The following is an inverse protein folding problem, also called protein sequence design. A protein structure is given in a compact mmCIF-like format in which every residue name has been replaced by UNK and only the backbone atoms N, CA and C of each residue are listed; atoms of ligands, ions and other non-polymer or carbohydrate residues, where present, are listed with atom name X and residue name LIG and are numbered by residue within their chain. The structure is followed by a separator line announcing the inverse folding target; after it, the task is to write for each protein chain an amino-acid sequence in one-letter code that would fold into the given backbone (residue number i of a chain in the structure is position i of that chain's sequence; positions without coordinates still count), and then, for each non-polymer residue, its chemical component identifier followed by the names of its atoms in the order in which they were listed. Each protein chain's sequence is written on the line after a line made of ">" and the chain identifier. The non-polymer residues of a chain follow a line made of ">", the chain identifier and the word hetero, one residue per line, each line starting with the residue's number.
data_IF_027580599363
#
_entry.id   IF_027580599363
#
_cell.length_a   1.000
_cell.length_b   1.000
_cell.length_c   1.000
_cell.angle_alpha   90.00
_cell.angle_beta   90.00
_cell.angle_gamma   90.00
#
_symmetry.space_group_name_H-M   'P 1'
#
loop_
_entity.id
_entity.type
_entity.pdbx_description
1 polymer ?
#
# COMPACT_ATOMS: atom_id res chain seq x y z
N UNK A 1 -37.29 25.76 -0.25
CA UNK A 1 -38.69 26.20 0.73
C UNK A 1 -39.67 26.61 -0.14
N UNK A 2 -41.00 26.97 -0.39
CA UNK A 2 -41.75 27.84 -0.65
C UNK A 2 -41.52 29.14 -0.41
N UNK A 3 -41.81 30.27 -1.37
CA UNK A 3 -41.50 31.73 -0.92
C UNK A 3 -42.33 32.10 0.31
N UNK A 4 -41.49 32.33 1.10
CA UNK A 4 -42.28 33.10 2.58
C UNK A 4 -42.26 32.16 3.37
N UNK A 5 -41.96 31.09 3.47
CA UNK A 5 -41.60 30.13 4.48
C UNK A 5 -40.12 30.08 5.12
N UNK A 6 -39.89 29.88 6.45
CA UNK A 6 -38.89 30.16 7.10
C UNK A 6 -38.54 28.96 8.03
N UNK A 7 -39.32 27.61 8.23
CA UNK A 7 -39.36 27.04 8.92
C UNK A 7 -39.87 25.80 8.19
N UNK A 8 -39.78 24.28 9.08
CA UNK A 8 -40.52 23.73 8.67
C UNK A 8 -40.95 22.80 9.75
N UNK A 9 -42.33 22.08 10.04
CA UNK A 9 -43.06 21.40 11.15
C UNK A 9 -42.90 19.93 10.84
N UNK A 10 -41.98 18.74 11.64
CA UNK A 10 -42.24 17.62 11.42
C UNK A 10 -43.77 17.16 11.65
N UNK A 11 -44.01 16.18 10.59
CA UNK A 11 -45.61 16.05 10.42
C UNK A 11 -45.73 15.07 12.07
N UNK A 12 -45.04 14.29 12.69
CA UNK A 12 -44.67 13.97 14.29
C UNK A 12 -45.57 15.35 14.90
N UNK A 13 -45.56 16.10 14.73
CA UNK A 13 -46.01 17.48 15.29
C UNK A 13 -47.33 18.08 14.82
N UNK A 14 -48.00 17.24 14.25
CA UNK A 14 -49.25 17.73 13.74
C UNK A 14 -50.08 16.92 13.64
N UNK A 15 -51.73 17.07 13.47
CA UNK A 15 -52.42 16.18 13.72
C UNK A 15 -52.91 14.67 12.55
N UNK A 16 -51.95 14.79 11.63
CA UNK A 16 -51.61 14.38 10.55
C UNK A 16 -51.53 12.75 10.46
N UNK A 17 -51.86 12.15 10.58
CA UNK A 17 -51.93 10.58 11.54
C UNK A 17 -51.73 9.55 10.25
N UNK A 18 -52.14 9.52 8.85
CA UNK A 18 -52.46 9.00 8.02
C UNK A 18 -51.52 8.94 7.18
N UNK A 19 -50.70 7.72 7.32
CA UNK A 19 -49.10 7.43 6.31
C UNK A 19 -49.49 6.49 5.21
N UNK A 20 -50.60 5.85 4.69
CA UNK A 20 -50.93 4.92 3.43
C UNK A 20 -50.44 6.00 2.44
N UNK A 21 -49.36 5.36 1.30
CA UNK A 21 -49.11 5.50 0.28
C UNK A 21 -50.24 5.86 -0.71
N UNK A 22 -49.61 7.37 -1.05
CA UNK A 22 -50.95 7.89 -2.34
C UNK A 22 -52.26 8.11 -1.60
N UNK A 23 -52.10 8.99 -0.21
CA UNK A 23 -53.35 9.51 0.82
C UNK A 23 -52.69 10.96 0.32
N UNK A 24 -54.01 11.91 0.05
CA UNK A 24 -53.69 12.73 -0.30
C UNK A 24 -53.37 14.02 0.78
N UNK A 25 -52.78 15.34 1.03
CA UNK A 25 -52.48 16.02 2.46
C UNK A 25 -54.22 16.41 2.81
N UNK A 26 -54.30 16.96 3.66
CA UNK A 26 -55.36 16.98 4.36
C UNK A 26 -55.66 18.73 4.19
N UNK A 27 -56.70 19.28 4.23
CA UNK A 27 -57.32 20.58 3.56
C UNK A 27 -56.84 21.54 4.51
N UNK A 28 -56.55 21.42 5.91
CA UNK A 28 -56.10 22.06 7.40
C UNK A 28 -55.54 21.04 7.89
N UNK A 29 -54.59 21.56 8.85
CA UNK A 29 -53.49 20.63 9.62
C UNK A 29 -53.69 21.31 11.40
N UNK A 30 -53.40 20.93 12.27
CA UNK A 30 -53.23 21.36 13.98
C UNK A 30 -51.66 21.26 13.84
N UNK A 31 -50.91 22.38 14.50
CA UNK A 31 -49.59 22.54 14.88
C UNK A 31 -50.09 21.99 16.50
N UNK A 32 -49.10 20.60 17.05
CA UNK A 32 -49.31 20.59 18.14
C UNK A 32 -47.80 21.19 18.91
N UNK A 33 -46.72 21.52 18.16
CA UNK A 33 -46.33 22.14 18.64
C UNK A 33 -45.45 23.87 17.76
N UNK A 34 -44.92 24.71 18.23
CA UNK A 34 -44.09 25.46 17.58
C UNK A 34 -43.13 25.20 17.11
N UNK A 35 -42.57 26.13 15.93
CA UNK A 35 -40.97 25.68 15.99
C UNK A 35 -40.44 27.21 15.49
N UNK A 36 -38.91 26.72 15.53
CA UNK A 36 -38.35 28.65 15.45
C UNK A 36 -37.93 28.88 14.15
N UNK A 37 -37.95 30.34 14.22
CA UNK A 37 -37.67 30.85 12.70
C UNK A 37 -36.11 29.93 11.97
N UNK A 38 -36.15 29.10 11.02
CA UNK A 38 -34.87 28.25 10.61
C UNK A 38 -34.60 26.86 11.13
N UNK A 39 -35.74 26.72 11.94
CA UNK A 39 -35.33 25.14 12.38
C UNK A 39 -35.67 24.29 11.34
N UNK A 40 -35.47 23.06 11.15
CA UNK A 40 -35.88 21.95 10.46
C UNK A 40 -35.17 22.31 9.02
N UNK A 41 -34.73 23.71 8.67
CA UNK A 41 -34.10 24.50 7.32
C UNK A 41 -32.78 23.83 7.06
N UNK A 42 -32.45 23.39 5.79
CA UNK A 42 -30.59 23.13 5.46
C UNK A 42 -31.30 24.26 4.16
N UNK A 43 -29.98 25.73 5.00
CA UNK A 43 -29.88 27.12 3.84
C UNK A 43 -28.73 26.46 3.10
N UNK A 44 -29.05 27.44 2.08
CA UNK A 44 -28.44 27.20 0.46
C UNK A 44 -26.87 26.97 1.17
N UNK A 45 -25.90 26.43 0.82
CA UNK A 45 -24.44 26.54 0.97
C UNK A 45 -23.94 26.54 2.39
N UNK A 46 -24.92 25.55 3.70
CA UNK A 46 -24.84 25.41 4.34
C UNK A 46 -23.06 24.36 4.87
N UNK A 47 -23.75 23.11 3.79
CA UNK A 47 -22.71 22.40 3.66
C UNK A 47 -21.45 22.67 3.05
N UNK A 48 -21.42 23.59 1.97
CA UNK A 48 -20.30 23.87 0.67
C UNK A 48 -21.14 25.19 0.18
N UNK A 49 -19.80 25.98 0.29
CA UNK A 49 -20.50 26.96 -0.66
C UNK A 49 -19.86 26.97 -2.37
N UNK A 50 -20.84 27.85 -3.10
CA UNK A 50 -19.70 28.12 -4.55
C UNK A 50 -18.43 28.39 -4.31
N UNK A 51 -17.25 27.52 -5.06
CA UNK A 51 -16.03 27.94 -5.50
C UNK A 51 -15.05 27.45 -3.77
N UNK A 52 -15.73 27.09 -3.00
CA UNK A 52 -15.00 25.91 -1.92
C UNK A 52 -14.25 24.87 -2.40
N UNK A 53 -12.71 24.61 -2.22
CA UNK A 53 -12.43 23.35 -2.72
C UNK A 53 -13.11 22.20 -1.32
N UNK A 54 -13.47 21.02 -2.29
CA UNK A 54 -13.78 19.94 -1.51
C UNK A 54 -12.98 18.94 -1.25
N UNK A 55 -12.21 18.87 -2.35
CA UNK A 55 -10.99 17.69 -2.49
C UNK A 55 -10.13 18.05 -2.72
N UNK A 56 -8.33 17.82 -2.43
CA UNK A 56 -7.29 18.42 -2.57
C UNK A 56 -6.20 17.56 -3.58
N UNK A 57 -5.53 17.70 -4.14
CA UNK A 57 -4.70 16.98 -5.01
C UNK A 57 -3.68 16.12 -4.66
N UNK A 58 -3.61 14.77 -4.80
CA UNK A 58 -2.96 14.13 -4.46
C UNK A 58 -3.59 13.37 -3.02
N UNK A 59 -5.06 13.32 -2.67
CA UNK A 59 -5.63 12.65 -1.94
C UNK A 59 -5.82 11.20 -2.92
N UNK A 60 -5.81 10.34 -2.20
CA UNK A 60 -6.91 8.89 -2.92
C UNK A 60 -8.03 8.92 -2.27
N UNK A 61 -8.96 8.94 -3.64
CA UNK A 61 -10.34 8.74 -3.52
C UNK A 61 -10.77 7.71 -2.44
N UNK A 62 -11.64 8.38 -1.52
CA UNK A 62 -12.68 7.45 -0.98
C UNK A 62 -13.84 7.36 -1.10
N UNK A 63 -15.01 6.16 -0.62
CA UNK A 63 -16.32 5.85 -1.20
C UNK A 63 -17.11 7.20 -0.88
N UNK A 64 -16.72 7.61 0.12
CA UNK A 64 -17.54 9.01 0.93
C UNK A 64 -17.04 10.69 -0.13
N UNK A 65 -16.32 10.37 -1.05
CA UNK A 65 -15.14 11.59 -2.21
C UNK A 65 -16.12 11.41 -3.46
N UNK A 66 -16.73 9.93 -3.58
CA UNK A 66 -16.81 9.30 -4.65
C UNK A 66 -18.44 9.86 -4.54
N UNK A 67 -18.83 10.12 -3.60
CA UNK A 67 -20.48 10.14 -3.24
C UNK A 67 -20.32 12.17 -3.10
N UNK A 68 -19.78 12.74 -2.44
CA UNK A 68 -19.25 13.63 -2.72
C UNK A 68 -19.42 14.93 -4.09
N UNK A 69 -18.72 13.80 -5.18
CA UNK A 69 -18.39 14.29 -6.43
C UNK A 69 -19.66 14.01 -7.26
N UNK A 70 -20.51 13.05 -6.69
CA UNK A 70 -21.46 12.78 -7.40
C UNK A 70 -22.79 13.66 -7.19
N UNK A 71 -22.47 14.21 -5.58
CA UNK A 71 -23.45 14.79 -5.02
C UNK A 71 -23.53 16.44 -5.76
N UNK A 72 -22.26 16.84 -6.27
CA UNK A 72 -21.90 18.01 -6.53
C UNK A 72 -22.05 18.24 -8.22
N UNK A 73 -22.33 16.80 -9.16
CA UNK A 73 -22.81 16.91 -10.08
C UNK A 73 -21.31 16.66 -11.22
N UNK A 74 -20.41 15.93 -10.21
CA UNK A 74 -18.71 16.01 -11.03
C UNK A 74 -18.87 14.78 -11.61
N UNK A 75 -19.05 14.72 -13.19
CA UNK A 75 -18.91 13.43 -13.44
C UNK A 75 -17.94 12.81 -13.64
N UNK A 76 -16.73 13.56 -13.86
CA UNK A 76 -15.33 13.33 -14.43
C UNK A 76 -14.77 13.82 -13.57
N UNK A 77 -13.50 13.37 -12.72
CA UNK A 77 -12.13 14.30 -12.45
C UNK A 77 -11.05 13.48 -12.76
N UNK A 78 -9.85 14.12 -12.67
CA UNK A 78 -9.05 13.95 -13.26
C UNK A 78 -8.35 13.64 -12.66
N UNK A 79 -7.19 12.09 -12.59
CA UNK A 79 -6.35 11.55 -11.90
C UNK A 79 -5.17 11.17 -12.30
N UNK A 80 -3.92 11.25 -11.36
CA UNK A 80 -3.16 9.96 -11.45
C UNK A 80 -3.36 8.71 -12.73
N UNK A 81 -2.32 8.29 -13.35
CA UNK A 81 -2.28 6.74 -13.45
C UNK A 81 -1.86 6.02 -13.06
N UNK A 82 -2.07 4.98 -12.91
CA UNK A 82 -1.68 3.93 -12.07
C UNK A 82 -0.34 3.72 -12.62
N UNK A 83 1.08 3.72 -11.32
CA UNK A 83 2.28 3.79 -12.32
C UNK A 83 2.84 2.58 -12.95
N UNK A 84 3.32 2.08 -13.82
CA UNK A 84 3.45 0.74 -14.24
C UNK A 84 4.85 0.05 -14.08
N UNK A 85 4.97 -0.68 -13.67
CA UNK A 85 5.86 -1.41 -12.85
C UNK A 85 6.33 -2.68 -13.58
N UNK A 86 7.65 -2.83 -14.45
CA UNK A 86 7.89 -4.14 -14.95
C UNK A 86 8.98 -4.95 -13.76
N UNK A 87 8.35 -6.50 -13.49
CA UNK A 87 8.96 -6.88 -12.60
C UNK A 87 9.79 -8.36 -13.31
N UNK A 88 11.17 -8.54 -12.86
CA UNK A 88 11.74 -9.52 -13.42
C UNK A 88 12.55 -9.93 -12.14
N UNK A 89 12.46 -11.15 -12.61
CA UNK A 89 13.37 -12.12 -11.31
C UNK A 89 14.65 -12.55 -11.85
N UNK A 90 15.71 -13.02 -11.79
CA UNK A 90 16.80 -13.45 -12.23
C UNK A 90 17.74 -15.02 -11.32
N UNK A 91 18.43 -15.86 -11.55
CA UNK A 91 19.17 -16.85 -11.19
C UNK A 91 18.47 -18.22 -12.14
N UNK A 92 19.40 -18.84 -12.72
CA UNK A 92 19.63 -19.94 -12.81
C UNK A 92 18.84 -21.12 -12.28
N UNK A 93 18.60 -21.12 -10.88
CA UNK A 93 17.97 -21.76 -9.91
C UNK A 93 16.63 -21.88 -9.62
N UNK A 94 16.08 -20.31 -10.81
CA UNK A 94 14.51 -20.31 -10.73
C UNK A 94 14.09 -21.31 -11.62
N UNK A 95 12.09 -21.89 -11.33
CA UNK A 95 11.88 -22.42 -12.07
C UNK A 95 10.51 -21.54 -12.05
N UNK A 96 9.02 -21.61 -13.23
CA UNK A 96 7.90 -21.36 -12.87
C UNK A 96 7.41 -22.41 -11.89
N UNK A 97 6.51 -21.59 -11.24
CA UNK A 97 5.22 -22.11 -9.99
C UNK A 97 4.85 -23.69 -10.24
N UNK A 98 4.45 -23.66 -11.66
CA UNK A 98 3.94 -25.02 -11.92
C UNK A 98 4.74 -26.21 -12.00
N UNK A 99 6.49 -25.91 -12.61
CA UNK A 99 7.25 -26.82 -13.29
C UNK A 99 7.95 -28.03 -11.85
N UNK A 100 8.16 -29.68 -12.24
CA UNK A 100 8.65 -29.89 -11.51
C UNK A 100 9.85 -29.57 -10.57
N UNK A 101 10.06 -29.69 -9.46
CA UNK A 101 11.46 -29.59 -8.92
C UNK A 101 12.31 -30.26 -9.36
N UNK A 102 13.66 -29.48 -9.81
CA UNK A 102 14.80 -30.49 -9.96
C UNK A 102 16.24 -30.07 -8.90
N UNK A 103 17.28 -31.29 -9.23
CA UNK A 103 18.03 -30.90 -8.32
C UNK A 103 18.81 -29.00 -8.51
N UNK A 104 18.99 -28.79 -6.88
CA UNK A 104 19.18 -27.09 -6.98
C UNK A 104 18.81 -26.65 -7.32
N UNK A 105 17.74 -26.38 -7.62
CA UNK A 105 16.23 -25.55 -8.42
C UNK A 105 15.07 -25.39 -7.36
N UNK A 106 14.51 -24.22 -7.46
CA UNK A 106 13.79 -23.78 -6.38
C UNK A 106 12.39 -22.88 -7.46
N UNK A 107 11.44 -22.87 -7.01
CA UNK A 107 10.24 -21.92 -7.57
C UNK A 107 10.33 -20.46 -7.21
N UNK A 108 9.97 -19.62 -8.47
CA UNK A 108 10.18 -18.33 -8.16
C UNK A 108 8.97 -17.85 -7.25
N UNK A 109 9.18 -17.78 -5.84
CA UNK A 109 7.87 -17.11 -5.07
C UNK A 109 7.92 -15.81 -5.04
N UNK A 110 9.15 -15.38 -5.52
CA UNK A 110 9.58 -13.66 -5.17
C UNK A 110 8.29 -13.25 -6.00
N UNK A 111 8.64 -13.06 -7.41
CA UNK A 111 8.08 -12.26 -8.42
C UNK A 111 5.79 -12.68 -8.50
N UNK A 112 5.38 -13.56 -7.26
CA UNK A 112 4.29 -13.92 -7.10
C UNK A 112 3.79 -12.57 -5.82
N UNK A 113 4.88 -12.77 -4.68
CA UNK A 113 4.80 -11.97 -4.14
C UNK A 113 4.53 -10.37 -3.97
N UNK A 114 5.86 -10.53 -4.85
CA UNK A 114 5.93 -8.84 -5.66
C UNK A 114 4.85 -8.43 -6.42
N UNK A 115 4.15 -9.08 -7.28
CA UNK A 115 3.20 -8.70 -7.74
C UNK A 115 2.05 -8.18 -7.43
N UNK A 116 1.40 -9.38 -6.29
CA UNK A 116 0.45 -8.75 -5.56
C UNK A 116 0.68 -7.63 -4.67
N UNK A 117 2.16 -7.56 -4.30
CA UNK A 117 2.00 -6.11 -3.36
C UNK A 117 2.16 -4.64 -4.11
N UNK A 118 3.15 -5.37 -5.72
CA UNK A 118 2.56 -4.24 -6.63
C UNK A 118 1.52 -3.49 -6.98
N UNK A 119 0.54 -4.41 -6.96
CA UNK A 119 -1.09 -4.40 -7.28
C UNK A 119 -2.11 -3.90 -6.22
N UNK A 120 -1.29 -4.25 -4.80
CA UNK A 120 -1.89 -3.78 -3.61
C UNK A 120 -1.49 -2.04 -3.33
N UNK A 121 -0.49 -1.68 -3.85
CA UNK A 121 0.10 -0.60 -3.91
C UNK A 121 -0.18 0.13 -4.76
N UNK A 122 -1.41 -0.09 -5.49
CA UNK A 122 -2.27 0.64 -6.52
C UNK A 122 -1.34 0.93 -8.11
N UNK A 123 -0.23 -0.11 -8.17
CA UNK A 123 0.76 -0.01 -9.75
C UNK A 123 -0.24 -1.19 -10.89
N UNK A 124 0.27 -0.81 -11.86
CA UNK A 124 0.06 -2.09 -12.52
C UNK A 124 1.13 -2.74 -13.05
N UNK A 125 1.35 -3.92 -12.97
CA UNK A 125 2.27 -5.23 -12.99
C UNK A 125 2.40 -5.54 -14.68
N UNK A 126 3.65 -5.30 -14.59
CA UNK A 126 4.40 -6.15 -16.32
C UNK A 126 4.91 -7.28 -15.68
N UNK A 127 4.73 -8.48 -15.84
CA UNK A 127 5.44 -9.53 -15.10
C UNK A 127 6.59 -9.88 -16.49
N UNK A 128 8.08 -9.57 -16.90
CA UNK A 128 8.81 -9.68 -17.38
C UNK A 128 9.33 -11.72 -17.32
N UNK A 129 9.57 -11.90 -16.62
CA UNK A 129 9.84 -13.30 -16.20
C UNK A 129 11.24 -13.33 -15.75
N UNK A 130 11.84 -14.99 -15.54
CA UNK A 130 13.07 -14.85 -15.01
C UNK A 130 14.11 -14.72 -16.40
N UNK A 131 15.00 -14.30 -15.91
CA UNK A 131 16.31 -13.56 -16.60
C UNK A 131 17.65 -14.89 -16.70
N UNK A 132 17.81 -15.46 -17.28
CA UNK A 132 18.98 -16.17 -16.76
C UNK A 132 20.36 -15.56 -16.71
N UNK A 133 21.29 -16.08 -16.07
CA UNK A 133 22.58 -15.69 -15.75
C UNK A 133 22.99 -15.04 -17.08
N UNK A 134 22.71 -14.72 -17.86
CA UNK A 134 23.44 -14.21 -19.34
C UNK A 134 23.36 -12.68 -19.31
N UNK A 135 24.52 -11.82 -20.20
CA UNK A 135 23.56 -10.56 -20.85
C UNK A 135 22.69 -10.38 -21.54
N UNK A 136 22.70 -11.77 -22.47
CA UNK A 136 21.32 -11.53 -23.54
C UNK A 136 20.01 -11.59 -22.82
N UNK A 137 19.44 -12.44 -22.12
CA UNK A 137 18.41 -12.75 -21.18
C UNK A 137 18.02 -11.14 -20.69
N UNK A 138 19.17 -10.97 -19.94
CA UNK A 138 18.92 -9.61 -19.15
C UNK A 138 18.41 -8.29 -20.05
N UNK A 139 19.06 -8.33 -21.22
CA UNK A 139 19.18 -7.07 -22.01
C UNK A 139 17.78 -7.23 -22.64
N UNK A 140 17.40 -8.69 -23.17
CA UNK A 140 16.14 -8.57 -24.05
C UNK A 140 14.79 -8.35 -22.59
N UNK A 141 14.84 -8.52 -21.47
CA UNK A 141 13.99 -8.16 -20.58
C UNK A 141 13.85 -6.88 -20.02
N UNK A 142 15.25 -6.16 -19.93
CA UNK A 142 15.05 -4.66 -19.96
C UNK A 142 14.64 -4.11 -20.88
N UNK A 143 14.68 -4.64 -22.06
CA UNK A 143 14.44 -3.92 -23.14
C UNK A 143 13.21 -3.59 -24.06
N UNK A 144 12.11 -5.02 -22.89
CA UNK A 144 10.12 -5.22 -22.78
C UNK A 144 10.15 -4.57 -21.58
N UNK A 145 10.60 -4.12 -20.63
CA UNK A 145 10.37 -2.61 -19.80
C UNK A 145 10.49 -1.54 -20.61
N UNK A 146 11.46 -1.22 -21.85
CA UNK A 146 11.70 -0.05 -22.06
C UNK A 146 10.39 -0.04 -23.15
N UNK A 147 10.17 -0.83 -24.39
CA UNK A 147 8.72 -0.98 -24.59
C UNK A 147 7.92 -0.94 -24.18
N UNK A 148 7.39 -1.64 -23.34
CA UNK A 148 6.22 -1.42 -21.98
C UNK A 148 6.01 0.01 -21.52
N UNK A 149 6.50 0.75 -21.32
CA UNK A 149 7.01 2.22 -20.89
C UNK A 149 6.71 1.96 -19.74
N UNK A 150 7.58 1.40 -18.72
CA UNK A 150 7.43 1.32 -17.37
C UNK A 150 7.90 2.30 -17.19
N UNK A 151 7.08 3.03 -15.63
CA UNK A 151 7.93 4.01 -15.03
C UNK A 151 8.87 3.31 -14.00
N UNK A 152 8.92 2.46 -13.30
CA UNK A 152 9.73 1.44 -12.41
C UNK A 152 10.23 -0.19 -12.99
N UNK A 153 11.44 -0.43 -13.20
CA UNK A 153 11.92 -1.78 -13.22
C UNK A 153 12.24 -2.18 -11.34
N UNK A 154 11.25 -3.36 -11.14
CA UNK A 154 11.45 -4.23 -9.87
C UNK A 154 11.85 -5.65 -10.31
N UNK A 155 13.53 -5.28 -9.59
CA UNK A 155 14.49 -6.99 -10.01
C UNK A 155 13.91 -7.65 -8.10
N UNK A 156 13.85 -8.94 -8.23
CA UNK A 156 14.00 -9.35 -7.37
C UNK A 156 15.16 -10.47 -6.92
N UNK A 157 15.82 -10.32 -7.96
CA UNK A 157 17.09 -10.53 -7.53
C UNK A 157 18.64 -9.96 -7.99
N UNK A 158 18.77 -8.77 -7.35
CA UNK A 158 19.46 -7.91 -8.03
C UNK A 158 20.91 -7.23 -6.95
N UNK A 159 21.40 -8.97 -6.40
CA UNK A 159 22.11 -8.43 -5.18
C UNK A 159 23.06 -9.52 -5.33
N UNK A 160 22.96 -11.14 -5.57
CA UNK A 160 23.47 -11.86 -5.32
C UNK A 160 24.69 -12.45 -6.50
N UNK A 161 25.86 -12.92 -5.99
CA UNK A 161 26.79 -13.09 -6.82
C UNK A 161 26.24 -13.82 -8.23
N UNK A 162 27.14 -13.18 -9.32
CA UNK A 162 26.69 -13.78 -10.56
C UNK A 162 25.89 -13.33 -11.20
N UNK A 163 24.28 -13.48 -10.96
CA UNK A 163 23.72 -12.81 -11.35
C UNK A 163 23.37 -11.44 -11.55
N UNK A 164 23.98 -10.87 -11.10
CA UNK A 164 24.39 -9.21 -10.63
C UNK A 164 25.12 -8.65 -11.58
N UNK A 165 26.18 -9.48 -11.48
CA UNK A 165 27.07 -8.84 -12.76
C UNK A 165 26.49 -8.36 -13.76
N UNK A 166 25.80 -9.40 -14.29
CA UNK A 166 25.51 -9.06 -15.60
C UNK A 166 23.90 -7.96 -15.70
N UNK A 167 23.23 -7.98 -14.46
CA UNK A 167 22.34 -6.97 -14.35
C UNK A 167 23.06 -5.61 -13.90
N UNK A 168 23.86 -5.50 -13.48
CA UNK A 168 24.74 -4.28 -13.40
C UNK A 168 25.54 -4.00 -14.72
N UNK A 169 26.20 -5.20 -15.16
CA UNK A 169 27.06 -4.60 -16.19
C UNK A 169 25.98 -3.87 -17.83
N UNK A 170 24.39 -4.49 -18.10
CA UNK A 170 23.85 -4.04 -18.33
C UNK A 170 23.18 -3.03 -18.56
N UNK A 171 22.71 -2.69 -16.73
CA UNK A 171 22.34 -1.29 -16.27
C UNK A 171 23.31 -0.14 -16.88
N UNK A 172 24.94 -0.19 -16.45
CA UNK A 172 25.50 0.45 -16.36
C UNK A 172 25.99 1.02 -17.99
N UNK A 173 25.48 -0.13 -18.97
CA UNK A 173 26.01 0.46 -20.36
C UNK A 173 24.99 1.56 -21.06
N UNK A 174 23.38 1.54 -20.42
CA UNK A 174 23.14 2.55 -20.61
C UNK A 174 22.03 3.49 -19.80
N UNK A 175 22.64 3.29 -18.47
CA UNK A 175 22.27 3.74 -17.32
C UNK A 175 23.33 3.89 -16.01
N UNK A 176 23.14 3.97 -14.82
CA UNK A 176 23.41 4.12 -13.57
C UNK A 176 22.62 3.25 -12.76
N UNK A 177 23.54 2.17 -12.04
CA UNK A 177 23.74 1.46 -10.79
C UNK A 177 23.98 1.32 -9.45
N UNK A 178 23.71 2.00 -8.27
CA UNK A 178 24.29 2.30 -7.23
C UNK A 178 24.24 0.81 -6.43
N UNK A 179 24.92 0.47 -5.73
CA UNK A 179 24.32 -0.82 -4.79
C UNK A 179 24.52 -0.63 -3.57
N UNK A 180 23.94 -0.66 -2.54
CA UNK A 180 23.62 0.23 -1.14
C UNK A 180 23.59 -1.24 -0.31
N UNK A 181 24.29 -1.07 1.23
CA UNK A 181 24.49 -1.63 2.13
C UNK A 181 23.65 -1.12 3.42
N UNK A 182 22.44 -1.34 3.20
CA UNK A 182 21.10 -0.44 4.28
C UNK A 182 21.60 -1.25 5.29
N UNK A 183 21.55 -0.87 6.62
CA UNK A 183 21.87 -0.84 8.19
C UNK A 183 20.56 -1.60 8.53
N UNK A 184 19.78 -2.72 7.76
CA UNK A 184 18.38 -3.22 8.26
C UNK A 184 18.54 -4.50 8.11
N UNK A 185 17.74 -4.65 8.48
CA UNK A 185 17.29 -7.12 8.94
C UNK A 185 16.36 -7.04 8.63
N UNK A 186 15.37 -7.92 7.56
CA UNK A 186 16.36 -9.05 6.89
C UNK A 186 16.27 -7.25 5.92
N UNK A 187 17.01 -7.56 4.81
CA UNK A 187 17.13 -6.71 3.42
C UNK A 187 18.29 -5.97 3.23
N UNK A 188 19.42 -6.40 4.10
CA UNK A 188 20.68 -5.62 3.69
C UNK A 188 21.05 -4.88 2.44
N UNK A 189 21.59 -5.98 1.60
CA UNK A 189 21.98 -4.92 -0.24
C UNK A 189 20.66 -4.90 -0.77
N UNK A 190 20.56 -3.23 -1.31
CA UNK A 190 19.76 -2.72 -2.18
C UNK A 190 20.15 -2.47 -3.41
N UNK A 191 19.70 -2.62 -4.51
CA UNK A 191 20.36 -1.93 -5.51
C UNK A 191 19.15 -0.84 -6.06
N UNK A 192 19.86 0.45 -6.85
CA UNK A 192 19.04 1.37 -7.03
C UNK A 192 19.52 2.41 -8.14
N UNK A 193 19.13 2.79 -9.21
CA UNK A 193 19.41 3.41 -10.12
C UNK A 193 18.48 3.41 -11.19
N UNK A 194 18.62 3.55 -12.76
CA UNK A 194 18.15 3.93 -13.72
C UNK A 194 18.66 3.29 -15.05
N UNK A 195 17.69 2.70 -16.01
CA UNK A 195 17.97 2.36 -17.25
C UNK A 195 17.26 2.82 -18.12
N UNK A 196 18.42 3.66 -19.35
CA UNK A 196 17.23 4.24 -20.55
C UNK A 196 16.21 5.40 -19.84
N UNK A 197 16.50 6.06 -18.56
CA UNK A 197 15.64 6.93 -17.97
C UNK A 197 14.63 6.17 -16.94
N UNK A 198 14.21 4.85 -17.32
CA UNK A 198 13.04 4.25 -16.44
C UNK A 198 13.90 3.67 -14.50
N UNK A 199 13.59 4.19 -13.68
CA UNK A 199 13.83 4.03 -12.59
C UNK A 199 13.91 2.41 -12.24
N UNK A 200 14.99 2.03 -11.54
CA UNK A 200 15.33 0.42 -11.10
C UNK A 200 15.38 0.99 -9.66
N UNK A 201 14.85 -0.79 -9.19
CA UNK A 201 15.09 -1.01 -7.80
C UNK A 201 15.48 -2.88 -7.71
N UNK A 202 16.38 -2.95 -7.12
CA UNK A 202 16.73 -4.27 -6.93
C UNK A 202 17.12 -4.69 -5.89
N UNK A 203 16.02 -5.95 -5.18
CA UNK A 203 15.93 -6.02 -4.17
C UNK A 203 16.30 -7.54 -3.83
N UNK A 204 16.31 -8.30 -2.68
CA UNK A 204 17.44 -9.16 -2.38
C UNK A 204 16.39 -10.44 -2.59
N UNK A 205 16.72 -11.88 -3.42
CA UNK A 205 16.56 -13.05 -3.75
C UNK A 205 16.07 -14.06 -2.54
N UNK A 206 16.15 -13.53 -1.23
CA UNK A 206 15.51 -14.33 0.12
C UNK A 206 14.36 -13.62 0.55
N UNK A 207 12.90 -14.67 0.23
CA UNK A 207 11.91 -14.17 0.37
C UNK A 207 10.94 -12.87 1.32
N UNK A 208 11.39 -13.15 2.86
CA UNK A 208 10.98 -12.21 3.61
C UNK A 208 11.81 -10.87 3.28
N UNK A 209 13.16 -10.86 2.75
CA UNK A 209 13.97 -9.87 2.30
C UNK A 209 13.69 -9.10 1.37
N UNK A 210 12.98 -9.51 0.26
CA UNK A 210 12.36 -8.76 -0.83
C UNK A 210 10.67 -8.54 -0.70
N UNK A 211 10.06 -9.25 0.57
CA UNK A 211 8.61 -8.68 0.93
C UNK A 211 9.61 -7.07 2.06
N UNK A 212 10.43 -7.14 2.94
CA UNK A 212 10.09 -6.34 3.62
C UNK A 212 11.37 -5.09 2.96
N UNK A 213 11.83 -5.36 1.84
CA UNK A 213 12.00 -4.32 0.61
C UNK A 213 11.26 -3.46 0.34
N UNK A 214 10.52 -3.79 -0.34
CA UNK A 214 9.33 -3.99 -0.97
C UNK A 214 8.40 -2.35 -0.01
N UNK A 215 8.00 -3.35 1.22
CA UNK A 215 7.58 -2.37 2.03
C UNK A 215 7.99 -1.30 2.93
N UNK A 216 9.43 -0.93 2.66
CA UNK A 216 10.56 -0.25 2.93
C UNK A 216 10.38 0.85 2.08
N UNK A 217 10.83 0.56 0.77
CA UNK A 217 11.25 1.40 -0.08
C UNK A 217 10.45 1.27 -1.42
N UNK A 218 9.58 0.26 -1.98
CA UNK A 218 9.00 0.53 -2.80
C UNK A 218 7.29 0.71 -2.82
N UNK A 219 7.00 0.52 -1.85
CA UNK A 219 5.56 1.41 -1.97
C UNK A 219 5.28 2.73 -1.67
N UNK A 220 6.54 3.30 -1.26
CA UNK A 220 6.50 4.55 -1.18
C UNK A 220 7.07 5.14 -2.30
N UNK A 221 7.83 4.10 -2.94
CA UNK A 221 8.29 5.04 -4.87
C UNK A 221 7.02 4.98 -5.55
N UNK A 222 6.16 3.87 -5.42
CA UNK A 222 4.59 3.67 -5.91
C UNK A 222 3.87 4.44 -5.89
N UNK A 223 3.57 5.37 -4.01
CA UNK A 223 3.39 5.86 -4.06
C UNK A 223 3.50 7.62 -4.65
N UNK A 224 4.62 7.68 -4.39
CA UNK A 224 5.32 8.84 -5.03
C UNK A 224 4.40 8.84 -6.62
N UNK A 225 5.02 8.18 -7.15
CA UNK A 225 4.41 7.80 -8.51
C UNK A 225 3.33 7.81 -8.92
N UNK A 226 2.29 7.47 -8.16
CA UNK A 226 0.99 7.85 -7.96
C UNK A 226 0.47 9.06 -8.04
N UNK A 227 1.02 9.76 -7.34
CA UNK A 227 0.85 11.50 -6.87
C UNK A 227 0.37 11.26 -5.60
N UNK A 228 0.40 10.93 -4.50
CA UNK A 228 -0.36 10.56 -3.22
C UNK A 228 0.89 11.70 -2.49
N UNK A 229 -0.03 12.23 -1.69
CA UNK A 229 0.86 13.19 -1.03
C UNK A 229 1.84 12.69 -0.06
N UNK A 230 1.20 11.73 0.93
CA UNK A 230 1.69 11.13 1.73
C UNK A 230 1.44 9.68 1.46
N UNK A 231 2.53 8.86 1.83
CA UNK A 231 2.42 7.16 1.55
C UNK A 231 2.86 6.31 2.34
N UNK A 232 3.58 6.70 3.44
CA UNK A 232 4.15 5.99 4.81
C UNK A 232 2.80 4.72 5.21
N UNK A 233 2.87 3.95 5.60
CA UNK A 233 2.12 3.19 6.35
C UNK A 233 1.99 3.28 7.34
N UNK A 234 0.50 2.94 8.07
CA UNK A 234 0.34 3.49 9.37
C UNK A 234 1.18 2.95 10.59
N UNK A 235 1.67 3.24 11.49
CA UNK A 235 2.25 3.18 12.33
C UNK A 235 1.26 3.20 13.79
N UNK A 236 1.77 1.88 14.50
CA UNK A 236 0.85 1.64 15.43
C UNK A 236 2.42 1.19 16.46
N UNK A 237 1.54 1.78 17.86
CA UNK A 237 2.47 1.24 19.25
C UNK A 237 1.85 -0.15 19.50
N UNK A 238 2.67 -0.83 19.77
CA UNK A 238 2.43 -2.32 20.68
C UNK A 238 3.18 -3.33 21.64
N UNK A 239 2.41 -3.70 22.81
CA UNK A 239 3.09 -3.72 23.66
C UNK A 239 3.74 -5.51 22.95
N UNK A 240 5.12 -6.00 23.58
CA UNK A 240 5.72 -7.25 23.55
C UNK A 240 5.22 -7.74 24.52
N UNK A 241 4.27 -9.09 23.87
CA UNK A 241 4.21 -10.70 25.01
C UNK A 241 5.68 -11.33 24.93
N UNK A 242 6.76 -10.93 24.52
CA UNK A 242 8.32 -11.71 25.19
C UNK A 242 9.38 -10.90 24.70
N UNK A 243 9.99 -11.06 25.45
CA UNK A 243 11.43 -10.36 24.78
C UNK A 243 11.91 -11.06 23.65
N UNK A 244 12.70 -9.70 23.10
CA UNK A 244 12.66 -9.40 21.51
C UNK A 244 14.54 -8.65 21.53
N UNK A 245 14.93 -9.92 20.66
CA UNK A 245 16.33 -9.79 20.76
C UNK A 245 16.54 -9.52 19.33
N UNK A 246 18.06 -8.52 19.15
CA UNK A 246 18.15 -8.00 17.68
C UNK A 246 19.41 -7.75 17.43
N UNK A 247 20.44 -7.55 16.43
CA UNK A 247 21.56 -7.43 16.39
C UNK A 247 22.16 -6.67 16.21
N UNK A 248 21.37 -5.51 16.53
CA UNK A 248 21.74 -3.99 16.20
C UNK A 248 21.36 -3.10 15.20
N UNK A 249 21.14 -3.90 14.08
CA UNK A 249 20.56 -2.94 12.91
C UNK A 249 18.96 -2.87 13.20
N UNK A 250 18.61 -2.06 12.34
CA UNK A 250 17.24 -2.08 12.20
C UNK A 250 16.67 -3.10 11.88
N UNK A 251 15.47 -3.49 12.57
CA UNK A 251 15.11 -5.03 12.50
C UNK A 251 13.27 -5.22 12.19
N UNK A 252 12.84 -5.87 11.27
CA UNK A 252 11.73 -5.96 10.74
C UNK A 252 11.04 -7.05 11.01
N UNK A 253 10.30 -7.19 12.19
CA UNK A 253 10.14 -8.72 12.63
C UNK A 253 8.97 -8.93 12.52
N UNK A 254 8.96 -10.25 11.97
CA UNK A 254 7.23 -10.67 11.54
C UNK A 254 6.42 -10.70 13.07
N UNK A 255 6.11 -10.36 13.19
CA UNK A 255 4.75 -10.25 14.33
C UNK A 255 2.90 -10.29 14.17
N UNK A 256 2.50 -11.24 15.04
CA UNK A 256 1.39 -11.26 15.35
C UNK A 256 0.61 -10.38 16.27
N UNK A 257 -0.27 -9.04 16.11
CA UNK A 257 -0.39 -7.94 16.66
C UNK A 257 -2.29 -8.75 16.98
N UNK A 258 -2.74 -8.73 18.60
CA UNK A 258 -3.72 -8.69 18.45
C UNK A 258 -4.23 -7.74 19.42
N UNK A 259 -5.71 -7.25 19.70
CA UNK A 259 -6.19 -6.48 20.87
C UNK A 259 -6.71 -7.18 21.67
N UNK A 260 -6.11 -6.86 23.28
CA UNK A 260 -6.36 -7.87 24.50
C UNK A 260 -6.65 -6.35 25.12
N UNK A 261 -7.06 -6.48 26.35
CA UNK A 261 -7.78 -5.55 27.75
C UNK A 261 -6.86 -4.44 27.94
N UNK A 262 -5.93 -4.18 27.36
CA UNK A 262 -5.28 -3.48 27.91
C UNK A 262 -4.63 -2.93 26.23
N UNK A 263 -4.80 -2.97 25.13
CA UNK A 263 -4.24 -2.58 24.04
C UNK A 263 -4.16 -3.38 23.02
N UNK A 264 -3.04 -3.23 22.20
CA UNK A 264 -2.62 -4.13 21.12
C UNK A 264 -0.91 -4.65 21.49
N UNK A 265 -1.01 -6.28 21.81
CA UNK A 265 -0.03 -6.48 21.82
C UNK A 265 0.50 -7.75 20.77
N UNK A 266 2.21 -8.12 20.75
CA UNK A 266 2.71 -8.05 19.90
C UNK A 266 3.36 -9.50 20.18
N UNK A 267 3.46 -10.76 19.37
CA UNK A 267 4.39 -11.78 19.61
C UNK A 267 4.58 -12.47 18.17
N UNK A 268 5.80 -12.74 18.31
CA UNK A 268 6.85 -13.40 16.73
C UNK A 268 6.41 -14.45 16.64
N UNK A 269 6.28 -14.35 15.02
CA UNK A 269 5.77 -15.23 14.55
C UNK A 269 6.58 -16.80 14.60
N UNK A 270 7.62 -16.91 15.08
CA UNK A 270 8.33 -17.80 15.68
C UNK A 270 9.61 -17.63 14.72
N UNK A 271 10.15 -18.57 14.05
CA UNK A 271 11.62 -18.42 13.53
C UNK A 271 11.71 -17.28 12.40
N UNK A 272 12.69 -16.54 12.84
CA UNK A 272 12.99 -15.17 11.67
C UNK A 272 14.25 -14.88 10.70
N UNK A 273 14.08 -16.53 10.36
CA UNK A 273 14.95 -16.45 8.68
C UNK A 273 14.50 -15.27 7.86
N UNK A 274 15.40 -14.88 7.00
CA UNK A 274 15.23 -14.45 5.83
C UNK A 274 14.39 -15.14 4.87
N UNK A 275 14.61 -16.57 5.05
CA UNK A 275 13.86 -17.64 3.88
C UNK A 275 12.85 -18.27 4.17
N UNK A 276 11.91 -17.55 5.53
CA UNK A 276 11.09 -18.15 5.70
C UNK A 276 9.68 -17.31 5.76
N UNK A 277 9.15 -17.79 4.19
CA UNK A 277 8.03 -16.94 3.79
C UNK A 277 6.82 -17.81 4.85
N UNK A 278 6.78 -18.56 5.28
CA UNK A 278 5.54 -19.19 6.30
C UNK A 278 5.10 -18.23 7.34
N UNK A 279 5.85 -17.05 7.84
CA UNK A 279 6.33 -16.51 9.05
C UNK A 279 5.76 -15.32 8.48
N UNK A 280 5.92 -14.62 6.98
CA UNK A 280 4.88 -13.45 6.77
C UNK A 280 3.62 -13.90 6.67
N UNK A 281 3.12 -15.18 6.13
CA UNK A 281 1.61 -15.50 6.14
C UNK A 281 1.07 -15.57 7.61
N UNK A 282 1.63 -15.88 8.53
CA UNK A 282 1.48 -15.96 10.30
C UNK A 282 1.31 -14.70 10.80
N UNK A 283 2.04 -13.55 9.94
CA UNK A 283 2.28 -12.09 10.16
C UNK A 283 0.96 -11.27 9.86
N UNK A 284 0.41 -11.12 10.89
CA UNK A 284 -0.45 -9.27 10.80
C UNK A 284 0.40 -7.97 10.70
N UNK A 285 1.41 -8.28 11.31
CA UNK A 285 2.34 -6.28 11.82
C UNK A 285 4.23 -7.13 11.16
N UNK A 286 4.66 -6.22 10.99
CA UNK A 286 6.62 -5.84 11.12
C UNK A 286 6.57 -5.38 12.01
N UNK A 287 7.18 -5.42 13.08
CA UNK A 287 7.66 -4.98 14.17
C UNK A 287 8.87 -4.09 13.79
N UNK A 288 9.04 -3.09 14.47
CA UNK A 288 10.60 -2.03 14.20
C UNK A 288 10.86 -2.00 15.40
N UNK A 289 12.56 -2.72 15.60
CA UNK A 289 13.69 -2.56 16.23
C UNK A 289 14.49 -1.70 15.59
N UNK A 290 14.63 -0.18 16.56
CA UNK A 290 15.62 0.51 15.88
C UNK A 290 17.17 0.17 16.23
N UNK A 291 17.39 0.69 15.21
CA UNK A 291 19.04 0.70 15.10
C UNK A 291 20.10 0.86 16.26
N UNK A 292 20.93 -0.07 16.33
CA UNK A 292 21.49 -0.25 17.94
C UNK A 292 20.87 -0.49 19.07
N UNK A 293 19.69 -1.22 18.75
CA UNK A 293 18.78 -1.79 20.03
C UNK A 293 19.43 -3.28 19.76
N UNK A 294 19.21 -4.18 21.00
CA UNK A 294 19.95 -5.35 20.67
C UNK A 294 18.78 -6.00 21.52
N UNK A 295 18.51 -5.82 22.41
CA UNK A 295 16.73 -5.98 23.03
C UNK A 295 16.22 -5.44 23.51
N UNK A 296 14.79 -6.06 23.63
CA UNK A 296 13.42 -4.85 23.85
C UNK A 296 12.97 -5.89 24.68
N UNK A 297 12.70 -5.92 26.29
CA UNK A 297 12.66 -6.26 27.30
C UNK A 297 10.60 -7.18 26.81
N UNK A 298 10.10 -7.89 27.42
CA UNK A 298 8.63 -8.11 27.40
C UNK A 298 7.60 -6.45 28.02
N UNK A 299 6.75 -6.74 27.69
CA UNK A 299 5.57 -4.97 28.32
C UNK A 299 6.22 -3.75 27.94
N UNK A 300 7.39 -4.09 27.13
CA UNK A 300 8.08 -2.60 26.29
C UNK A 300 7.19 -2.34 24.84
N UNK A 301 7.18 -0.94 24.89
CA UNK A 301 6.03 -0.77 23.44
C UNK A 301 6.78 -0.85 22.29
N UNK A 302 6.80 -1.15 21.31
CA UNK A 302 7.71 -0.63 20.04
C UNK A 302 6.88 -0.26 19.02
N UNK A 303 7.19 0.59 18.19
CA UNK A 303 6.38 0.70 16.69
C UNK A 303 6.39 -0.63 15.87
N UNK A 304 4.82 -0.66 15.16
CA UNK A 304 4.54 -1.71 14.01
C UNK A 304 4.08 -1.49 12.90
N UNK A 305 4.25 -1.71 11.42
CA UNK A 305 3.71 -1.91 10.80
C UNK A 305 2.28 -2.67 10.62
N UNK A 306 1.29 -2.30 10.56
CA UNK A 306 0.31 -3.05 10.28
C UNK A 306 0.29 -3.60 8.83
N UNK A 307 0.19 -5.01 8.06
CA UNK A 307 0.16 -5.85 7.05
C UNK A 307 -0.96 -5.94 6.50
#
# INVERSE_FOLDING_TARGET
>A
LPRGADAVIPVEDTDFHDRAAGTPAPKSITINRAVKPGEFVRRRGLDVRKGEPVLYKGRTLKAQDVGLLAMLGVAKVQVYCKPRVALLSSGDELLEVDAPLESGKIRDSNSYTLAALLEDAGAQVIRLGVAKDDRKSVQDLLGKAVNEKADLILSSAGVSVGAFDFVKEVIEADGRLDFWRVNMRPGKPLAFGEYRHIQFIGLPGNPVSAFVGFEVFVREAIGQLAGRATSSRPRVRVRLAEQVDSDGRESYLRAEVREEEHGLVARLTGHQGSGNLLSLVRANALLIIPAGVKCVPAAQEVEAWLL
#
